data_IF_906626426280
#
_entry.id   IF_906626426280
#
_cell.length_a   1.000
_cell.length_b   1.000
_cell.length_c   1.000
_cell.angle_alpha   90.00
_cell.angle_beta   90.00
_cell.angle_gamma   90.00
#
_symmetry.space_group_name_H-M   'P 1'
#
loop_
_entity.id
_entity.type
_entity.pdbx_description
1 polymer ?
#
# COMPACT_ATOMS: atom_id res chain seq x y z
N UNK A 1 4.42 -2.69 14.69
CA UNK A 1 4.08 -3.54 15.81
C UNK A 1 4.57 -2.33 16.88
N UNK A 2 3.57 -2.30 17.92
CA UNK A 2 4.01 -2.39 19.22
C UNK A 2 4.03 -3.65 20.21
N UNK A 3 4.93 -4.01 20.64
CA UNK A 3 5.46 -4.66 21.57
C UNK A 3 5.12 -4.03 23.45
N UNK A 4 3.92 -4.41 24.01
CA UNK A 4 3.98 -4.28 25.48
C UNK A 4 5.03 -4.14 26.54
N UNK A 5 5.47 -5.76 26.42
CA UNK A 5 6.62 -5.67 27.45
C UNK A 5 7.75 -4.87 26.95
N UNK A 6 8.20 -4.64 26.22
CA UNK A 6 9.16 -3.76 25.89
C UNK A 6 8.88 -2.01 25.99
N UNK A 7 7.55 -1.83 25.71
CA UNK A 7 7.17 -0.42 25.37
C UNK A 7 7.45 -0.12 23.97
N UNK A 8 8.08 -0.72 23.41
CA UNK A 8 8.92 -0.39 21.94
C UNK A 8 7.85 -0.25 20.64
N UNK A 9 7.76 0.25 19.55
CA UNK A 9 6.95 0.30 18.56
C UNK A 9 8.65 -0.19 17.47
N UNK A 10 8.26 -0.90 16.64
CA UNK A 10 9.01 -1.29 15.74
C UNK A 10 8.70 -1.22 14.26
N UNK A 11 8.95 -0.56 13.48
CA UNK A 11 8.49 -1.10 11.78
C UNK A 11 9.09 -2.11 11.03
N UNK A 12 8.57 -3.25 10.40
CA UNK A 12 8.81 -3.79 9.89
C UNK A 12 8.90 -3.95 7.68
N UNK A 13 9.54 -2.80 7.98
CA UNK A 13 8.82 -2.75 6.02
C UNK A 13 9.63 -4.16 5.03
N UNK A 14 8.79 -4.98 4.14
CA UNK A 14 8.88 -5.48 3.55
C UNK A 14 8.32 -5.39 2.26
N UNK A 15 8.24 -3.97 1.62
CA UNK A 15 7.63 -4.07 0.21
C UNK A 15 8.59 -4.38 -0.67
N UNK A 16 7.91 -4.74 -2.24
CA UNK A 16 8.44 -5.22 -3.11
C UNK A 16 10.01 -4.32 -3.56
N UNK A 17 11.30 -5.48 -3.77
CA UNK A 17 12.19 -4.72 -4.32
C UNK A 17 12.70 -5.19 -5.61
N UNK A 18 12.91 -3.50 -6.36
CA UNK A 18 13.45 -4.00 -7.61
C UNK A 18 14.60 -5.35 -8.11
N UNK A 19 14.27 -6.27 -9.03
CA UNK A 19 15.32 -7.02 -8.95
C UNK A 19 16.97 -6.09 -9.87
N UNK A 20 17.90 -6.86 -9.45
CA UNK A 20 19.37 -5.99 -9.80
C UNK A 20 18.91 -5.65 -11.40
N UNK A 21 18.88 -6.19 -12.09
CA UNK A 21 18.71 -6.30 -13.44
C UNK A 21 17.56 -5.41 -14.16
N UNK A 22 17.22 -4.59 -13.21
CA UNK A 22 15.87 -3.69 -13.53
C UNK A 22 16.84 -2.52 -14.64
N UNK A 23 16.64 -1.82 -15.73
CA UNK A 23 17.18 -0.88 -16.34
C UNK A 23 15.90 0.03 -16.50
N UNK A 24 16.03 1.52 -16.77
CA UNK A 24 15.34 2.62 -16.91
C UNK A 24 13.91 2.54 -17.72
N UNK A 25 14.06 1.64 -18.87
CA UNK A 25 13.10 1.34 -20.27
C UNK A 25 12.60 -0.03 -19.97
N UNK A 26 13.11 -0.88 -19.41
CA UNK A 26 12.22 -2.03 -19.20
C UNK A 26 10.88 -2.06 -18.97
N UNK A 27 10.00 -1.10 -18.39
CA UNK A 27 8.55 -1.11 -18.64
C UNK A 27 8.15 -0.14 -19.80
N UNK A 28 9.00 0.54 -20.37
CA UNK A 28 8.57 1.72 -21.06
C UNK A 28 8.22 0.76 -23.09
N UNK A 29 7.37 1.09 -23.67
CA UNK A 29 6.93 0.96 -24.51
C UNK A 29 7.72 1.77 -25.84
N UNK A 30 7.69 1.15 -27.08
CA UNK A 30 8.35 1.82 -28.17
C UNK A 30 7.84 3.46 -28.69
N UNK A 31 7.03 3.88 -27.67
CA UNK A 31 6.62 5.09 -27.43
C UNK A 31 7.42 5.85 -26.64
N UNK A 32 8.05 5.49 -25.60
CA UNK A 32 8.81 5.59 -24.75
C UNK A 32 7.85 5.87 -23.56
N UNK A 33 6.67 5.38 -23.46
CA UNK A 33 5.18 5.79 -22.11
C UNK A 33 5.27 4.14 -21.35
N UNK A 34 5.04 4.53 -20.62
CA UNK A 34 4.57 3.28 -19.48
C UNK A 34 3.47 2.14 -20.08
N UNK A 35 4.40 0.66 -20.27
CA UNK A 35 3.39 0.02 -21.24
C UNK A 35 2.66 -0.91 -20.02
N UNK A 36 1.16 -0.88 -20.28
CA UNK A 36 0.29 -1.57 -19.49
C UNK A 36 0.84 -2.64 -19.75
N UNK A 37 0.60 -3.54 -20.51
CA UNK A 37 1.10 -4.49 -21.41
C UNK A 37 2.45 -5.46 -20.33
N UNK A 38 3.70 -4.44 -20.69
CA UNK A 38 4.79 -4.62 -19.65
C UNK A 38 4.26 -5.02 -17.86
N UNK A 39 3.84 -3.92 -17.70
CA UNK A 39 3.85 -4.02 -16.06
C UNK A 39 2.53 -5.47 -15.54
N UNK A 40 1.58 -5.35 -16.70
CA UNK A 40 0.73 -6.32 -16.33
C UNK A 40 1.15 -8.08 -16.64
N UNK A 41 2.75 -8.04 -16.69
CA UNK A 41 3.35 -9.33 -16.81
C UNK A 41 4.58 -9.54 -15.67
N UNK A 42 5.07 -10.51 -16.19
CA UNK A 42 6.29 -10.99 -15.37
C UNK A 42 7.71 -10.05 -15.65
N UNK A 43 7.23 -8.85 -16.74
CA UNK A 43 8.19 -7.76 -16.24
C UNK A 43 7.60 -7.05 -15.57
N UNK A 44 7.05 -6.84 -15.03
CA UNK A 44 6.49 -5.82 -13.73
C UNK A 44 6.63 -6.33 -12.42
N UNK A 45 7.02 -8.04 -12.36
CA UNK A 45 7.71 -7.90 -10.85
C UNK A 45 8.78 -7.73 -10.05
N UNK A 46 8.41 -6.96 -9.18
CA UNK A 46 9.33 -6.83 -7.78
C UNK A 46 9.94 -8.10 -6.91
N UNK A 47 10.82 -8.31 -5.81
CA UNK A 47 11.27 -9.70 -5.36
C UNK A 47 9.92 -9.66 -4.17
N UNK A 48 9.39 -10.02 -4.05
CA UNK A 48 7.88 -10.26 -3.57
C UNK A 48 8.85 -10.69 -1.72
N UNK A 49 8.20 -9.72 -0.68
CA UNK A 49 8.63 -9.78 0.21
C UNK A 49 7.48 -10.22 1.55
N UNK A 50 6.73 -10.98 1.44
CA UNK A 50 5.58 -10.86 2.70
C UNK A 50 5.96 -12.03 3.66
N UNK A 51 7.00 -13.18 2.81
CA UNK A 51 7.41 -14.04 3.67
C UNK A 51 8.60 -14.01 4.62
N UNK A 52 9.29 -12.90 4.30
CA UNK A 52 10.46 -12.04 4.90
C UNK A 52 10.13 -11.45 6.11
N UNK A 53 8.88 -10.51 5.85
CA UNK A 53 8.22 -9.85 6.77
C UNK A 53 8.05 -10.32 7.65
N UNK A 54 6.91 -11.64 7.42
CA UNK A 54 6.02 -12.00 7.98
C UNK A 54 6.76 -12.86 9.46
N UNK A 55 7.86 -13.62 8.54
CA UNK A 55 9.25 -14.41 9.21
C UNK A 55 9.84 -13.74 10.12
N UNK A 56 10.38 -12.32 9.95
CA UNK A 56 11.12 -11.72 11.08
C UNK A 56 10.24 -10.98 12.16
N UNK A 57 8.87 -10.58 11.71
CA UNK A 57 7.94 -10.70 12.33
C UNK A 57 7.90 -11.61 13.58
N UNK A 58 7.89 -12.91 13.01
CA UNK A 58 7.75 -14.09 14.03
C UNK A 58 8.84 -14.46 15.05
N UNK A 59 10.11 -13.88 14.36
CA UNK A 59 11.45 -14.75 14.94
C UNK A 59 11.23 -13.27 16.14
N UNK A 60 11.29 -12.23 15.93
CA UNK A 60 10.87 -11.26 17.25
C UNK A 60 9.68 -11.29 18.16
N UNK A 61 8.57 -11.30 18.12
CA UNK A 61 7.64 -11.17 18.76
C UNK A 61 6.82 -12.59 18.44
N UNK A 62 7.26 -13.31 18.14
CA UNK A 62 6.47 -15.07 17.84
C UNK A 62 6.42 -15.65 19.11
N UNK A 63 5.38 -15.92 19.45
CA UNK A 63 5.39 -16.88 20.91
C UNK A 63 5.10 -18.82 20.29
N UNK A 64 4.53 -18.92 18.97
CA UNK A 64 4.22 -19.93 19.00
C UNK A 64 4.74 -20.20 17.86
N UNK A 65 5.21 -21.83 17.26
CA UNK A 65 5.82 -22.30 16.41
C UNK A 65 5.26 -21.59 14.75
N UNK A 66 6.32 -21.53 14.24
CA UNK A 66 6.14 -21.23 12.77
C UNK A 66 5.34 -21.79 12.05
N UNK A 67 5.56 -23.67 12.16
CA UNK A 67 4.78 -24.56 11.85
C UNK A 67 3.21 -24.33 11.91
N UNK A 68 2.91 -24.33 13.58
CA UNK A 68 1.43 -24.05 13.44
C UNK A 68 0.63 -22.70 13.07
N UNK A 69 1.52 -21.66 12.70
CA UNK A 69 0.83 -20.50 12.23
C UNK A 69 0.43 -20.88 10.64
N UNK A 70 1.49 -21.62 9.84
CA UNK A 70 1.02 -21.92 8.31
C UNK A 70 0.43 -23.15 8.28
N UNK A 71 0.18 -24.09 9.32
CA UNK A 71 -0.60 -25.07 8.87
C UNK A 71 -2.27 -24.92 8.66
N UNK A 72 -2.71 -24.02 9.31
CA UNK A 72 -4.09 -23.65 8.68
C UNK A 72 -4.83 -22.98 7.23
N UNK A 73 -3.20 -22.36 6.86
CA UNK A 73 -3.49 -21.53 5.17
C UNK A 73 -2.91 -23.50 4.51
N UNK A 74 -2.34 -24.09 4.75
CA UNK A 74 -2.29 -25.55 4.11
C UNK A 74 -3.86 -25.91 4.22
N UNK A 75 -4.30 -26.03 5.05
CA UNK A 75 -5.46 -26.85 4.83
C UNK A 75 -6.69 -26.00 4.45
N UNK A 76 -6.46 -24.78 4.49
CA UNK A 76 -7.26 -24.53 3.82
C UNK A 76 -7.36 -24.54 2.13
N UNK A 77 -5.82 -24.18 1.94
CA UNK A 77 -5.52 -24.18 0.24
C UNK A 77 -6.10 -25.76 -0.39
N UNK A 78 -5.71 -26.92 0.84
CA UNK A 78 -5.94 -28.23 0.44
C UNK A 78 -6.98 -28.85 0.51
N UNK A 79 -7.83 -28.35 1.83
CA UNK A 79 -9.09 -29.08 1.63
C UNK A 79 -10.25 -27.93 0.86
N UNK A 80 -10.38 -26.96 0.36
CA UNK A 80 -10.75 -26.01 0.03
C UNK A 80 -11.22 -24.61 1.00
N UNK A 81 -11.40 -23.52 0.08
CA UNK A 81 -12.46 -22.63 0.59
C UNK A 81 -13.55 -22.47 -0.39
N UNK A 82 -15.00 -22.43 0.58
CA UNK A 82 -16.09 -21.82 0.00
C UNK A 82 -16.12 -20.56 -0.43
N UNK A 83 -16.23 -20.29 -2.14
CA UNK A 83 -16.60 -19.40 -2.55
C UNK A 83 -17.49 -18.00 -2.02
N UNK A 84 -17.09 -16.85 -1.15
CA UNK A 84 -18.52 -15.61 -1.18
C UNK A 84 -18.82 -15.50 -2.49
N UNK A 85 -19.62 -14.61 -2.64
CA UNK A 85 -20.52 -14.16 -3.38
C UNK A 85 -19.24 -13.01 -4.10
N UNK A 86 -18.85 -12.10 -3.16
CA UNK A 86 -17.82 -11.33 -3.80
C UNK A 86 -16.59 -11.50 -4.35
N UNK A 87 -15.79 -12.69 -3.48
CA UNK A 87 -14.66 -13.89 -3.85
C UNK A 87 -15.19 -14.20 -5.28
N UNK A 88 -16.43 -14.70 -5.61
CA UNK A 88 -16.46 -15.18 -6.93
C UNK A 88 -16.99 -14.09 -7.99
N UNK A 89 -17.62 -13.28 -7.80
CA UNK A 89 -17.28 -12.11 -8.86
C UNK A 89 -16.93 -11.52 -8.97
N UNK A 90 -15.94 -10.94 -8.01
CA UNK A 90 -14.32 -10.48 -8.49
C UNK A 90 -13.43 -11.14 -8.99
N UNK A 91 -13.25 -12.55 -8.76
CA UNK A 91 -12.56 -13.44 -9.88
C UNK A 91 -13.19 -13.81 -11.16
N UNK A 92 -14.46 -13.58 -11.13
CA UNK A 92 -15.18 -14.01 -12.47
C UNK A 92 -14.60 -12.36 -13.52
N UNK A 93 -15.13 -11.37 -13.17
CA UNK A 93 -14.47 -9.93 -13.34
C UNK A 93 -12.60 -10.62 -14.21
N UNK A 94 -12.13 -10.67 -13.52
CA UNK A 94 -10.47 -10.74 -13.77
C UNK A 94 -10.22 -11.93 -14.53
N UNK A 95 -11.28 -12.64 -15.00
CA UNK A 95 -10.97 -13.71 -16.31
C UNK A 95 -10.22 -13.45 -17.40
N UNK A 96 -10.85 -12.72 -17.82
CA UNK A 96 -10.31 -11.93 -19.41
C UNK A 96 -8.49 -11.90 -19.07
N UNK A 97 -8.31 -11.28 -18.01
CA UNK A 97 -6.91 -10.16 -17.77
C UNK A 97 -6.27 -12.02 -17.45
N UNK A 98 -6.20 -12.64 -16.06
CA UNK A 98 -5.63 -13.49 -15.66
C UNK A 98 -5.91 -14.90 -16.81
N UNK A 99 -6.57 -15.03 -17.39
CA UNK A 99 -6.73 -15.90 -18.70
C UNK A 99 -5.59 -15.89 -19.50
N UNK A 100 -5.36 -14.70 -19.76
CA UNK A 100 -3.93 -14.68 -20.54
C UNK A 100 -2.58 -15.52 -19.98
N UNK A 101 -2.51 -15.06 -18.68
CA UNK A 101 -1.16 -16.45 -18.44
C UNK A 101 -1.79 -17.58 -17.93
N UNK A 102 -1.15 -18.51 -19.08
CA UNK A 102 -1.43 -20.15 -18.54
C UNK A 102 -1.30 -20.59 -17.24
N UNK A 103 -0.22 -20.11 -16.58
CA UNK A 103 0.01 -20.37 -14.76
C UNK A 103 -1.72 -19.86 -13.95
N UNK A 104 -1.68 -18.54 -14.34
CA UNK A 104 -2.80 -18.26 -13.38
C UNK A 104 -4.27 -18.70 -13.66
N UNK A 105 -4.55 -18.87 -15.21
CA UNK A 105 -5.62 -19.77 -15.84
C UNK A 105 -5.77 -21.29 -15.00
N UNK A 106 -4.57 -22.37 -15.06
CA UNK A 106 -4.51 -23.17 -14.39
C UNK A 106 -5.20 -23.30 -12.94
N UNK A 107 -4.68 -22.19 -12.21
CA UNK A 107 -4.48 -22.08 -10.16
C UNK A 107 -5.91 -21.62 -9.88
N UNK A 108 -6.24 -20.77 -11.08
CA UNK A 108 -7.97 -19.87 -10.37
C UNK A 108 -9.34 -20.09 -11.20
N UNK A 109 -9.10 -20.79 -12.32
CA UNK A 109 -10.17 -21.05 -12.85
C UNK A 109 -10.23 -22.65 -12.91
N UNK A 110 -11.29 -23.31 -13.20
CA UNK A 110 -12.11 -24.40 -13.02
C UNK A 110 -11.03 -25.41 -15.02
N UNK A 111 -10.83 -26.71 -15.01
CA UNK A 111 -10.00 -26.58 -15.61
C UNK A 111 -10.57 -26.95 -17.69
N UNK A 112 -11.82 -26.61 -17.05
CA UNK A 112 -12.42 -25.86 -18.42
C UNK A 112 -11.85 -24.73 -19.04
N UNK A 113 -11.75 -24.03 -17.90
CA UNK A 113 -11.53 -22.23 -18.03
C UNK A 113 -13.04 -22.01 -17.42
N UNK A 114 -13.64 -22.84 -16.59
CA UNK A 114 -14.82 -21.37 -16.11
C UNK A 114 -14.70 -20.90 -14.79
N UNK A 115 -15.65 -19.95 -14.16
CA UNK A 115 -15.29 -19.67 -12.69
C UNK A 115 -15.88 -19.95 -11.92
N UNK A 116 -15.86 -19.93 -10.74
CA UNK A 116 -15.82 -20.44 -9.61
C UNK A 116 -17.20 -19.89 -8.86
N UNK A 117 -18.30 -19.76 -8.84
CA UNK A 117 -19.61 -19.17 -8.25
C UNK A 117 -19.86 -19.57 -7.09
N UNK A 118 -20.53 -18.30 -6.29
CA UNK A 118 -20.63 -18.62 -4.44
C UNK A 118 -20.99 -20.05 -4.40
N UNK A 119 -20.43 -20.21 -2.61
CA UNK A 119 -20.96 -21.56 -2.70
C UNK A 119 -19.92 -23.13 -2.89
N UNK A 120 -18.99 -22.39 -3.97
CA UNK A 120 -18.44 -23.55 -4.89
C UNK A 120 -17.18 -23.55 -4.04
N UNK A 121 -16.59 -24.85 -4.05
CA UNK A 121 -15.42 -25.02 -3.67
C UNK A 121 -13.88 -24.83 -4.02
N UNK A 122 -13.06 -23.69 -3.65
CA UNK A 122 -12.06 -23.12 -4.72
C UNK A 122 -10.51 -23.87 -3.89
N UNK A 123 -9.94 -25.06 -4.55
CA UNK A 123 -8.74 -25.19 -4.12
C UNK A 123 -7.38 -24.89 -4.74
N UNK A 124 -5.60 -24.60 -4.27
CA UNK A 124 -5.05 -24.55 -4.58
C UNK A 124 -3.94 -25.31 -4.31
N UNK A 125 -3.24 -26.59 -5.03
CA UNK A 125 -2.65 -27.72 -4.51
C UNK A 125 -1.17 -27.07 -4.56
N UNK A 126 -1.01 -26.14 -5.73
CA UNK A 126 0.27 -25.69 -6.41
C UNK A 126 0.90 -24.76 -5.00
N UNK A 127 -0.04 -24.02 -4.25
CA UNK A 127 0.01 -22.97 -3.23
C UNK A 127 0.44 -23.79 -2.15
N UNK A 128 -0.04 -24.97 -1.80
CA UNK A 128 0.14 -26.43 -1.16
C UNK A 128 1.39 -26.63 -0.48
N UNK A 129 2.54 -26.99 -2.12
CA UNK A 129 3.06 -27.12 -1.80
C UNK A 129 4.17 -25.94 -1.65
N UNK A 130 3.82 -25.04 -1.63
CA UNK A 130 4.94 -23.93 -1.73
C UNK A 130 4.80 -23.54 -0.35
N UNK A 131 3.63 -23.57 0.58
CA UNK A 131 3.83 -23.50 1.59
C UNK A 131 3.92 -24.22 2.79
N UNK A 132 4.24 -25.72 1.93
CA UNK A 132 5.12 -26.79 2.53
C UNK A 132 6.44 -26.33 2.40
N UNK A 133 7.05 -25.87 1.54
CA UNK A 133 8.38 -25.39 1.71
C UNK A 133 8.86 -24.24 2.88
N UNK A 134 7.68 -23.58 2.77
CA UNK A 134 7.86 -22.53 4.06
C UNK A 134 7.62 -22.46 5.35
N UNK A 135 6.74 -23.93 5.51
CA UNK A 135 6.60 -24.23 6.75
C UNK A 135 8.05 -24.99 6.94
N UNK A 136 8.23 -25.55 6.42
CA UNK A 136 9.69 -26.62 6.72
C UNK A 136 10.62 -25.98 7.13
N UNK A 137 11.03 -24.84 6.21
CA UNK A 137 12.21 -23.98 6.35
C UNK A 137 12.31 -22.26 6.51
N UNK A 138 11.34 -22.35 7.29
CA UNK A 138 11.09 -20.77 7.54
C UNK A 138 10.87 -19.20 6.30
N UNK A 139 11.54 -18.61 6.20
CA UNK A 139 12.13 -17.87 4.71
C UNK A 139 13.01 -18.75 4.01
N UNK A 140 13.45 -19.12 4.24
CA UNK A 140 14.59 -19.88 2.72
C UNK A 140 14.02 -21.31 1.98
N UNK A 141 12.87 -21.58 3.20
CA UNK A 141 11.67 -22.14 2.15
C UNK A 141 11.01 -21.38 0.52
N UNK A 142 10.92 -20.39 0.99
CA UNK A 142 10.73 -19.22 -0.63
C UNK A 142 11.91 -18.83 -1.11
N UNK A 143 13.23 -18.46 -0.45
CA UNK A 143 14.08 -17.38 -1.18
C UNK A 143 15.52 -17.88 -1.44
N UNK A 144 15.20 -18.99 -0.89
CA UNK A 144 16.11 -20.45 -1.38
C UNK A 144 15.69 -21.97 -1.86
N UNK A 145 16.32 -22.32 -2.85
CA UNK A 145 16.16 -23.82 -3.26
C UNK A 145 14.40 -23.86 -3.91
N UNK A 146 13.94 -24.59 -4.19
CA UNK A 146 13.03 -25.45 -4.77
C UNK A 146 12.05 -24.11 -5.14
N UNK A 147 11.39 -23.58 -4.31
CA UNK A 147 10.33 -22.06 -4.71
C UNK A 147 11.21 -21.27 -5.44
N UNK A 148 12.62 -21.00 -5.07
CA UNK A 148 12.87 -19.74 -5.52
C UNK A 148 13.77 -20.01 -7.20
N UNK A 149 13.92 -21.30 -7.28
CA UNK A 149 14.16 -21.94 -9.13
C UNK A 149 13.03 -22.47 -9.59
N UNK A 150 11.32 -22.55 -9.04
CA UNK A 150 10.66 -22.22 -9.98
C UNK A 150 10.18 -20.53 -10.04
N UNK A 151 9.81 -20.17 -9.39
CA UNK A 151 9.98 -18.70 -9.27
C UNK A 151 10.62 -18.08 -10.31
N UNK A 152 12.27 -17.62 -10.25
CA UNK A 152 13.01 -17.45 -11.20
C UNK A 152 12.96 -17.94 -12.12
N UNK A 153 12.69 -19.24 -12.71
CA UNK A 153 12.84 -19.85 -13.88
C UNK A 153 11.20 -19.71 -14.42
N UNK A 154 9.85 -19.43 -13.82
CA UNK A 154 9.27 -19.09 -14.27
C UNK A 154 8.85 -17.54 -14.96
N UNK A 155 9.47 -16.73 -14.05
CA UNK A 155 9.65 -15.17 -14.45
C UNK A 155 10.69 -14.94 -16.12
N UNK A 156 11.72 -15.54 -15.88
CA UNK A 156 12.58 -15.62 -16.58
C UNK A 156 11.99 -15.83 -18.30
N UNK A 157 11.96 -17.08 -18.11
CA UNK A 157 10.59 -17.58 -19.18
C UNK A 157 9.82 -16.93 -19.94
N UNK A 158 9.44 -15.51 -19.22
CA UNK A 158 8.56 -14.99 -19.69
C UNK A 158 8.89 -12.97 -19.91
N UNK A 159 10.05 -13.04 -19.67
CA UNK A 159 10.78 -11.80 -20.11
C UNK A 159 11.29 -11.28 -18.76
N UNK A 160 10.77 -12.00 -17.59
CA UNK A 160 10.84 -10.59 -16.10
C UNK A 160 12.26 -10.84 -15.90
N UNK A 161 13.04 -9.80 -15.06
CA UNK A 161 14.43 -9.66 -14.86
C UNK A 161 14.92 -10.49 -13.33
N UNK A 162 13.80 -10.84 -12.43
CA UNK A 162 14.65 -11.66 -11.11
C UNK A 162 15.61 -12.60 -11.54
N UNK A 163 15.98 -13.31 -10.53
CA UNK A 163 17.36 -13.44 -10.41
C UNK A 163 17.76 -14.19 -9.08
N UNK A 164 18.23 -15.31 -9.18
CA UNK A 164 17.95 -16.34 -7.79
C UNK A 164 19.03 -15.48 -6.57
N UNK A 165 20.02 -14.64 -6.71
CA UNK A 165 20.92 -13.84 -5.96
C UNK A 165 19.60 -12.65 -5.87
N UNK A 166 18.71 -12.26 -6.78
CA UNK A 166 17.75 -11.18 -6.19
C UNK A 166 17.48 -11.69 -5.08
N UNK A 167 16.53 -12.87 -5.18
CA UNK A 167 16.15 -13.74 -3.82
C UNK A 167 16.82 -14.21 -2.51
N UNK A 168 18.45 -14.63 -3.01
CA UNK A 168 18.64 -14.65 -1.92
C UNK A 168 18.82 -13.54 -0.91
N UNK A 169 19.49 -12.52 -1.74
CA UNK A 169 19.73 -11.18 -1.28
C UNK A 169 18.73 -10.35 -0.56
N UNK A 170 17.16 -10.61 -0.84
CA UNK A 170 16.61 -9.68 -0.37
C UNK A 170 16.16 -10.26 1.77
N UNK A 171 16.08 -8.80 1.68
CA UNK A 171 15.72 -8.84 3.47
C UNK A 171 14.36 -7.53 3.84
N UNK A 172 13.57 -7.98 4.83
CA UNK A 172 12.78 -7.14 5.54
C UNK A 172 14.19 -6.09 6.42
N UNK A 173 13.56 -4.46 5.77
CA UNK A 173 13.82 -3.11 6.79
C UNK A 173 13.03 -3.09 8.43
N UNK A 174 14.07 -3.20 9.26
CA UNK A 174 13.80 -3.39 10.75
C UNK A 174 14.35 -1.53 10.73
N UNK A 175 12.83 -1.05 11.03
CA UNK A 175 13.16 0.15 11.64
C UNK A 175 12.45 0.72 12.71
N UNK A 176 12.82 2.46 12.75
CA UNK A 176 11.76 3.29 14.45
C UNK A 176 10.82 3.73 13.35
N UNK A 177 9.88 3.61 13.90
CA UNK A 177 8.82 4.26 13.13
C UNK A 177 9.20 6.09 12.86
N UNK A 178 8.71 6.84 11.81
CA UNK A 178 8.51 8.15 12.02
C UNK A 178 7.80 8.57 13.27
N UNK A 179 8.22 9.21 13.87
CA UNK A 179 7.31 9.52 15.07
C UNK A 179 6.69 11.29 14.89
N UNK A 180 5.55 11.67 15.32
CA UNK A 180 5.14 12.73 15.34
C UNK A 180 4.45 13.28 15.89
N UNK A 181 2.81 14.12 16.10
CA UNK A 181 2.15 14.11 17.20
C UNK A 181 0.65 15.14 16.54
N UNK A 182 -0.26 14.61 16.85
CA UNK A 182 -1.39 15.99 16.18
C UNK A 182 -2.35 16.17 17.72
N UNK A 183 -2.67 17.14 18.02
CA UNK A 183 -3.55 17.12 18.83
C UNK A 183 -3.73 16.93 20.33
N UNK A 184 -1.91 16.15 20.39
CA UNK A 184 -1.84 16.19 21.75
C UNK A 184 -1.15 14.50 21.69
N UNK A 185 -1.38 13.70 20.65
CA UNK A 185 -1.98 12.85 20.02
C UNK A 185 -0.58 12.18 19.89
N UNK A 186 0.40 11.21 20.15
CA UNK A 186 1.73 10.82 19.80
C UNK A 186 1.26 9.96 18.57
N UNK A 187 1.52 10.01 17.08
CA UNK A 187 1.61 8.91 16.61
C UNK A 187 2.69 8.47 15.80
N UNK A 188 2.82 7.04 16.00
CA UNK A 188 3.74 6.17 15.06
C UNK A 188 3.68 6.11 13.44
N UNK A 189 4.16 7.12 12.48
CA UNK A 189 4.03 6.31 11.34
C UNK A 189 5.10 5.43 10.67
N UNK A 190 4.89 4.91 9.70
CA UNK A 190 5.57 3.87 9.23
C UNK A 190 6.63 4.89 8.53
N UNK A 191 7.76 4.14 8.52
CA UNK A 191 8.74 5.06 7.50
C UNK A 191 8.87 4.66 6.06
N UNK A 192 9.45 5.57 5.14
CA UNK A 192 9.50 5.23 3.90
C UNK A 192 10.10 3.86 3.71
N UNK A 193 9.32 2.90 2.68
CA UNK A 193 9.13 3.74 1.16
C UNK A 193 7.38 4.18 1.55
N UNK A 194 6.61 3.42 2.80
CA UNK A 194 5.73 3.61 2.69
C UNK A 194 5.11 5.11 2.56
N UNK A 195 3.99 5.85 2.37
CA UNK A 195 3.24 7.35 2.31
C UNK A 195 3.21 7.51 3.72
N UNK A 196 3.25 6.85 4.61
CA UNK A 196 2.58 7.40 6.14
C UNK A 196 3.46 8.54 6.72
N UNK A 197 4.45 8.53 6.28
CA UNK A 197 5.22 10.00 6.40
C UNK A 197 3.94 11.03 5.72
N UNK A 198 4.02 11.35 4.53
CA UNK A 198 2.87 12.24 3.71
C UNK A 198 1.89 12.14 4.17
N UNK A 199 0.83 11.00 5.33
CA UNK A 199 -0.05 11.46 6.35
C UNK A 199 0.24 12.67 7.35
N UNK A 200 1.74 12.38 7.53
CA UNK A 200 2.47 12.88 9.14
C UNK A 200 2.11 14.32 8.12
N UNK A 201 3.03 14.59 7.27
CA UNK A 201 3.14 16.26 6.71
C UNK A 201 1.22 16.51 6.53
N UNK A 202 0.58 15.82 6.47
CA UNK A 202 -1.12 15.83 6.12
C UNK A 202 -1.11 16.75 7.35
N UNK A 203 -1.25 15.60 8.17
CA UNK A 203 -2.17 16.11 9.17
C UNK A 203 -1.42 16.86 9.72
N UNK A 204 -0.16 17.23 10.27
CA UNK A 204 0.66 18.60 10.36
C UNK A 204 0.31 20.29 9.93
N UNK A 205 -0.05 20.03 8.60
CA UNK A 205 -0.36 20.76 7.96
C UNK A 205 -2.15 20.86 8.73
N UNK A 206 -2.91 20.45 8.89
CA UNK A 206 -3.97 20.49 9.11
C UNK A 206 -4.41 20.74 10.34
N UNK A 207 -3.44 20.90 11.26
CA UNK A 207 -3.43 21.28 12.77
C UNK A 207 -3.32 22.57 12.83
N UNK A 208 -2.88 23.34 11.94
CA UNK A 208 -3.06 25.07 11.72
C UNK A 208 -3.98 24.99 11.47
N UNK A 209 -5.37 24.37 11.25
CA UNK A 209 -7.26 24.92 10.99
C UNK A 209 -7.68 24.33 12.20
N UNK A 210 -8.32 25.03 12.76
CA UNK A 210 -9.46 24.88 13.66
C UNK A 210 -10.46 23.53 13.07
N UNK A 211 -9.90 22.53 13.05
CA UNK A 211 -10.53 21.25 12.40
C UNK A 211 -11.84 20.94 12.44
N UNK A 212 -11.89 20.57 14.41
CA UNK A 212 -13.06 20.69 14.98
C UNK A 212 -14.29 21.63 15.39
N UNK A 213 -13.83 22.64 15.02
CA UNK A 213 -15.05 24.06 14.79
C UNK A 213 -15.25 23.73 13.65
N UNK A 214 -14.64 23.38 12.55
CA UNK A 214 -15.71 23.29 11.02
C UNK A 214 -16.09 22.39 10.97
N UNK A 215 -15.87 21.14 11.78
CA UNK A 215 -16.78 19.94 12.10
C UNK A 215 -16.81 19.09 10.67
N UNK A 216 -17.11 17.40 10.63
CA UNK A 216 -17.24 16.51 9.68
C UNK A 216 -18.34 17.28 8.86
N UNK A 217 -18.63 17.14 7.34
CA UNK A 217 -19.53 17.57 6.85
C UNK A 217 -19.86 18.94 6.10
N UNK A 218 -18.43 20.15 6.52
CA UNK A 218 -18.22 21.25 6.02
C UNK A 218 -17.58 21.47 5.09
N UNK A 219 -18.19 22.47 4.17
CA UNK A 219 -17.35 23.21 3.50
C UNK A 219 -15.72 23.60 3.16
N UNK A 220 -16.10 23.91 4.49
CA UNK A 220 -14.86 24.58 5.04
C UNK A 220 -13.54 23.53 5.34
N UNK A 221 -14.29 22.00 5.85
CA UNK A 221 -13.51 21.19 6.50
C UNK A 221 -12.95 20.09 4.83
N UNK A 222 -13.70 20.17 4.27
CA UNK A 222 -13.43 19.29 3.22
C UNK A 222 -12.64 19.98 1.91
N UNK A 223 -12.73 21.67 2.21
CA UNK A 223 -11.96 22.20 1.43
C UNK A 223 -10.37 22.52 2.03
N UNK A 224 -10.28 22.41 3.37
CA UNK A 224 -8.83 22.63 3.82
C UNK A 224 -8.27 21.31 4.08
N UNK A 225 -8.62 19.98 3.66
CA UNK A 225 -8.34 18.65 3.67
C UNK A 225 -8.10 18.39 2.37
N UNK A 226 -8.65 18.74 1.69
CA UNK A 226 -8.40 18.75 -0.19
C UNK A 226 -6.78 19.57 -0.40
N UNK A 227 -6.71 20.89 -0.02
CA UNK A 227 -5.34 21.37 -0.53
C UNK A 227 -4.01 21.06 0.50
N UNK A 228 -4.39 20.51 1.40
CA UNK A 228 -3.38 19.82 2.74
C UNK A 228 -3.18 18.38 1.43
N UNK A 229 -4.22 17.77 1.22
CA UNK A 229 -3.71 16.65 0.39
C UNK A 229 -3.16 16.46 -1.14
N UNK A 230 -2.98 18.26 -1.59
CA UNK A 230 -3.03 18.53 -2.78
C UNK A 230 -1.31 19.33 -2.41
N UNK A 231 -1.13 19.31 -1.35
CA UNK A 231 0.43 20.05 -1.04
C UNK A 231 1.19 18.77 -0.88
N UNK A 232 0.39 17.80 -0.05
CA UNK A 232 1.08 16.39 0.49
C UNK A 232 1.54 15.51 -0.99
N UNK A 233 1.04 15.76 -2.01
CA UNK A 233 0.81 14.90 -2.83
C UNK A 233 2.38 15.38 -3.94
N UNK A 234 2.17 16.54 -3.61
CA UNK A 234 3.35 16.92 -4.64
C UNK A 234 5.03 17.03 -3.61
N UNK A 235 4.47 17.31 -2.25
CA UNK A 235 5.66 16.52 -1.78
C UNK A 235 6.41 15.53 -1.62
N UNK A 236 5.27 14.33 -1.83
CA UNK A 236 5.70 13.01 -1.93
C UNK A 236 6.39 12.64 -2.98
N UNK A 237 7.09 13.64 -3.75
CA UNK A 237 8.33 13.08 -4.96
C UNK A 237 9.61 13.18 -4.36
N UNK A 238 9.92 13.68 -3.04
CA UNK A 238 10.88 13.83 -1.95
C UNK A 238 11.03 12.14 -1.33
N UNK A 239 9.98 11.61 -1.53
CA UNK A 239 9.96 10.28 -0.59
C UNK A 239 10.29 8.80 -1.56
N UNK A 240 11.55 8.15 -0.99
CA UNK A 240 12.10 7.00 -2.44
C UNK A 240 12.40 6.14 -1.25
N UNK A 241 12.49 4.63 -1.78
CA UNK A 241 12.70 3.50 -1.29
C UNK A 241 14.89 3.89 -0.95
N UNK A 242 15.28 3.11 0.28
CA UNK A 242 16.76 3.39 0.64
C UNK A 242 16.95 1.70 -0.02
N UNK A 243 18.27 1.46 -0.38
CA UNK A 243 19.50 2.54 0.36
C UNK A 243 19.82 3.59 -0.46
N UNK A 244 19.35 3.45 -2.24
CA UNK A 244 19.49 4.36 -3.35
C UNK A 244 19.10 5.47 -2.95
N UNK A 245 18.41 6.20 -2.03
CA UNK A 245 17.62 7.30 -2.03
C UNK A 245 17.40 7.19 -0.33
N UNK A 246 17.99 8.84 0.30
CA UNK A 246 17.64 8.88 1.75
C UNK A 246 16.13 9.85 1.83
N UNK A 247 15.65 9.28 2.15
CA UNK A 247 14.08 10.68 2.26
C UNK A 247 13.64 11.26 3.53
N UNK A 248 13.97 12.66 3.26
CA UNK A 248 13.72 13.31 4.72
C UNK A 248 12.75 13.70 5.10
N UNK A 249 12.17 12.86 5.51
CA UNK A 249 10.84 12.15 6.23
C UNK A 249 10.83 12.84 7.61
N UNK A 250 11.86 13.26 8.57
CA UNK A 250 11.84 13.75 9.89
C UNK A 250 11.49 15.38 9.36
N UNK A 251 11.68 15.63 8.23
CA UNK A 251 11.54 16.74 7.69
C UNK A 251 10.05 17.14 7.44
N UNK A 252 9.86 16.40 6.45
CA UNK A 252 8.19 16.32 5.67
C UNK A 252 7.26 16.69 6.76
N UNK A 253 7.34 14.86 7.86
CA UNK A 253 6.25 14.97 9.15
C UNK A 253 7.12 16.04 10.43
N UNK A 254 7.66 17.15 10.12
CA UNK A 254 7.78 18.27 10.95
C UNK A 254 6.79 19.56 11.06
N UNK A 255 6.85 19.75 12.32
CA UNK A 255 5.60 20.83 12.56
C UNK A 255 5.63 22.46 11.49
N UNK A 256 7.36 22.75 11.70
CA UNK A 256 7.91 23.82 11.05
C UNK A 256 7.30 23.69 9.54
N UNK A 257 7.62 22.32 9.16
CA UNK A 257 7.61 22.31 7.45
C UNK A 257 6.33 22.63 7.73
N UNK A 258 5.09 22.00 7.87
CA UNK A 258 3.57 21.96 7.58
C UNK A 258 3.09 23.26 8.14
N UNK A 259 4.00 24.14 8.96
CA UNK A 259 3.86 25.79 9.23
C UNK A 259 4.09 26.38 7.84
N UNK A 260 4.39 26.41 6.90
CA UNK A 260 4.96 26.79 5.96
C UNK A 260 4.26 26.83 4.79
N UNK A 261 4.17 24.88 4.60
CA UNK A 261 2.83 24.55 4.02
C UNK A 261 1.34 25.15 3.94
N UNK A 262 1.21 25.51 5.52
CA UNK A 262 -0.37 26.07 5.66
C UNK A 262 -0.30 27.21 5.17
N UNK A 263 0.44 28.03 4.53
CA UNK A 263 0.21 29.37 4.31
C UNK A 263 -0.41 29.41 2.59
N UNK A 264 0.20 28.19 2.26
CA UNK A 264 -0.25 28.78 1.15
C UNK A 264 -1.75 28.19 0.72
N UNK A 265 -2.45 27.28 1.32
CA UNK A 265 -4.33 27.24 1.65
C UNK A 265 -4.47 28.74 1.72
N UNK A 266 -5.40 29.45 0.80
CA UNK A 266 -6.31 29.95 0.74
C UNK A 266 -8.04 29.17 1.06
N UNK A 267 -8.70 29.98 1.90
CA UNK A 267 -9.82 29.74 2.21
C UNK A 267 -10.92 29.97 1.11
N UNK A 268 -10.80 30.54 0.14
CA UNK A 268 -11.67 31.50 -0.58
C UNK A 268 -11.26 30.59 -2.41
N UNK A 269 -10.12 30.20 -2.12
CA UNK A 269 -9.87 29.75 -3.78
C UNK A 269 -8.99 28.28 -3.49
N UNK A 270 -9.16 27.31 -4.50
CA UNK A 270 -7.98 25.50 -4.61
C UNK A 270 -6.99 26.66 -4.93
N UNK A 271 -5.71 25.64 -4.95
CA UNK A 271 -4.29 25.86 -5.33
C UNK A 271 -4.27 25.08 -6.39
N UNK A 272 -3.66 25.70 -8.04
CA UNK A 272 -3.52 25.56 -9.14
C UNK A 272 -2.37 24.94 -9.36
N UNK A 273 -1.83 24.43 -10.51
CA UNK A 273 -0.54 23.79 -10.65
C UNK A 273 0.29 25.01 -10.90
N UNK A 274 0.29 26.33 -11.22
CA UNK A 274 1.30 27.57 -11.50
C UNK A 274 1.51 28.03 -10.01
N UNK A 275 0.67 28.02 -8.91
CA UNK A 275 0.87 28.27 -7.45
C UNK A 275 1.84 26.45 -7.23
N UNK A 276 1.66 25.63 -7.62
CA UNK A 276 2.57 24.31 -6.93
C UNK A 276 2.77 23.65 -8.37
N UNK A 277 3.64 23.46 -8.74
CA UNK A 277 4.27 22.78 -9.92
C UNK A 277 3.52 21.02 -9.79
N UNK A 278 2.27 20.39 -10.34
CA UNK A 278 1.66 19.24 -9.79
C UNK A 278 2.37 17.62 -10.72
N UNK A 279 1.65 16.68 -10.30
CA UNK A 279 1.73 15.95 -11.16
C UNK A 279 0.71 14.84 -10.72
N UNK A 280 -0.32 14.10 -11.55
CA UNK A 280 -1.20 13.40 -11.03
C UNK A 280 -0.52 11.88 -11.58
N UNK A 281 -0.83 11.51 -10.13
CA UNK A 281 -0.01 9.67 -9.78
C UNK A 281 -1.05 9.04 -9.89
N UNK A 282 -2.45 9.19 -10.32
CA UNK A 282 -3.34 8.33 -10.32
C UNK A 282 -3.73 7.04 -11.55
N UNK A 283 -3.01 7.50 -12.73
CA UNK A 283 -3.08 7.01 -14.07
C UNK A 283 -2.20 5.43 -13.62
N UNK A 284 -0.99 5.78 -12.41
CA UNK A 284 -0.02 4.48 -12.21
C UNK A 284 -0.77 3.97 -10.63
N UNK A 285 -0.96 4.47 -9.72
CA UNK A 285 -1.38 3.95 -8.97
C UNK A 285 -2.44 3.11 -8.63
N UNK A 286 -2.68 1.54 -8.16
CA UNK A 286 -3.67 0.37 -8.29
C UNK A 286 -4.22 1.22 -7.07
N UNK A 287 -5.68 1.41 -7.39
CA UNK A 287 -6.33 0.97 -5.99
C UNK A 287 -6.78 0.14 -4.78
N UNK A 288 -5.91 -0.98 -5.23
CA UNK A 288 -6.37 -2.13 -4.60
C UNK A 288 -5.01 -2.17 -3.32
N UNK A 289 -5.71 -3.05 -2.09
CA UNK A 289 -4.11 -3.15 -0.90
C UNK A 289 -5.15 -3.89 0.07
N UNK A 290 -4.16 -4.80 0.86
CA UNK A 290 -5.02 -4.89 1.75
C UNK A 290 -4.60 -4.33 3.53
N UNK A 291 -5.51 -4.32 4.27
CA UNK A 291 -4.83 -3.81 5.85
C UNK A 291 -5.88 -4.90 6.83
N UNK A 292 -4.97 -5.35 7.99
CA UNK A 292 -5.63 -5.80 9.01
C UNK A 292 -4.89 -5.22 9.91
N UNK A 293 -5.61 -5.13 11.05
CA UNK A 293 -5.15 -4.96 13.01
C UNK A 293 -5.21 -5.80 13.28
N UNK A 294 -3.86 -5.77 14.76
CA UNK A 294 -4.67 -7.26 15.59
C UNK A 294 -4.00 -6.26 16.91
N UNK A 295 -4.95 -6.82 17.71
CA UNK A 295 -4.61 -6.85 19.30
C UNK A 295 -4.44 -8.02 20.16
N UNK A 296 -4.09 -8.14 21.14
CA UNK A 296 -3.75 -9.15 21.65
C UNK A 296 -4.38 -8.85 23.81
N UNK A 297 -4.52 -9.65 24.08
CA UNK A 297 -4.55 -9.61 26.01
C UNK A 297 -3.34 -9.16 26.69
N UNK A 298 -2.25 -9.36 26.22
CA UNK A 298 -1.14 -8.82 26.77
C UNK A 298 -0.77 -7.29 26.44
N UNK A 299 -1.47 -6.45 25.52
CA UNK A 299 -1.29 -5.28 24.93
C UNK A 299 -1.04 -5.00 23.83
N UNK A 300 -0.22 -6.21 23.03
CA UNK A 300 0.24 -5.75 21.96
C UNK A 300 -0.47 -5.59 20.43
N UNK A 301 0.10 -4.20 19.63
CA UNK A 301 -0.92 -3.98 18.95
C UNK A 301 0.02 -4.43 17.27
N UNK A 302 -0.56 -4.56 16.71
CA UNK A 302 -0.01 -4.81 15.18
C UNK A 302 -0.94 -4.09 13.86
N UNK A 303 -0.61 -3.17 13.32
CA UNK A 303 -0.90 -2.70 12.15
C UNK A 303 -0.27 -2.91 10.91
N UNK A 304 -0.78 -3.72 9.82
CA UNK A 304 0.14 -4.15 8.79
C UNK A 304 -0.79 -4.10 7.42
N UNK A 305 -0.39 -3.44 6.63
CA UNK A 305 -0.57 -3.30 5.28
C UNK A 305 0.55 -3.91 4.19
N UNK A 306 -0.39 -4.62 3.59
CA UNK A 306 0.37 -5.14 2.04
C UNK A 306 0.10 -5.72 1.21
N UNK A 307 0.42 -5.65 -0.13
CA UNK A 307 -0.24 -5.57 -1.08
C UNK A 307 0.14 -6.17 -2.38
N UNK A 308 -0.29 -6.41 -3.77
CA UNK A 308 0.30 -7.00 -5.25
C UNK A 308 0.88 -5.61 -5.94
N UNK A 309 0.44 -4.48 -5.62
CA UNK A 309 -0.18 -3.24 -6.17
C UNK A 309 -1.59 -3.26 -7.02
N UNK A 310 -1.57 -3.89 -8.08
CA UNK A 310 -2.71 -4.23 -8.24
C UNK A 310 -3.92 -5.11 -8.20
N UNK A 311 -5.15 -5.43 -8.00
CA UNK A 311 -5.99 -6.53 -7.76
C UNK A 311 -5.35 -7.55 -8.59
N UNK A 312 -5.23 -8.80 -8.24
CA UNK A 312 -4.82 -9.86 -8.73
C UNK A 312 -3.24 -9.64 -8.92
N UNK A 313 -2.34 -8.28 -8.48
CA UNK A 313 -1.00 -8.17 -9.19
C UNK A 313 -0.58 -7.73 -10.70
N UNK A 314 0.08 -8.75 -11.14
CA UNK A 314 0.87 -8.75 -12.60
C UNK A 314 -0.36 -9.55 -13.18
N UNK A 315 -1.65 -10.29 -12.33
CA UNK A 315 -1.93 -11.72 -13.28
C UNK A 315 -1.34 -12.58 -13.93
N UNK A 316 0.02 -13.07 -13.41
CA UNK A 316 0.70 -13.98 -13.43
C UNK A 316 1.11 -14.83 -12.29
N UNK A 317 1.20 -15.99 -12.83
CA UNK A 317 1.76 -17.25 -11.65
C UNK A 317 3.04 -17.99 -12.45
N UNK A 318 3.99 -17.75 -11.40
CA UNK A 318 4.73 -18.85 -11.99
C UNK A 318 4.63 -20.09 -11.87
N UNK A 319 4.63 -21.30 -12.79
CA UNK A 319 3.98 -22.58 -13.07
C UNK A 319 4.69 -23.22 -11.63
N UNK A 320 3.94 -23.89 -11.17
CA UNK A 320 3.99 -24.77 -9.85
C UNK A 320 3.92 -24.49 -8.56
N UNK A 321 4.06 -22.46 -8.49
CA UNK A 321 4.48 -21.91 -7.28
C UNK A 321 2.81 -21.82 -6.42
N UNK A 322 1.86 -21.34 -7.76
CA UNK A 322 0.17 -21.43 -6.77
C UNK A 322 0.27 -20.15 -6.35
N UNK A 323 1.07 -18.72 -6.59
CA UNK A 323 0.20 -17.58 -6.10
C UNK A 323 1.03 -16.70 -7.52
N UNK A 324 0.10 -15.60 -6.66
CA UNK A 324 0.04 -14.26 -8.06
C UNK A 324 1.05 -13.54 -7.66
N UNK A 325 1.77 -12.94 -9.14
CA UNK A 325 2.94 -11.98 -8.48
C UNK A 325 2.51 -11.06 -8.60
N UNK A 326 3.41 -9.18 -7.43
CA UNK A 326 3.04 -8.27 -7.84
C UNK A 326 3.46 -7.66 -8.92
N UNK A 327 3.04 -6.51 -9.79
CA UNK A 327 3.47 -5.48 -10.41
C UNK A 327 3.67 -4.30 -10.23
N UNK A 328 4.46 -4.55 -8.86
CA UNK A 328 4.81 -3.08 -8.09
C UNK A 328 5.67 -2.71 -8.80
N UNK A 329 7.08 -3.29 -9.79
CA UNK A 329 7.85 -2.06 -10.38
C UNK A 329 7.03 -1.12 -10.87
N UNK A 330 5.59 -1.36 -11.31
CA UNK A 330 5.13 0.27 -11.89
C UNK A 330 5.14 1.63 -11.54
N UNK A 331 5.08 0.72 -9.71
CA UNK A 331 5.18 2.89 -9.20
C UNK A 331 6.22 3.02 -8.78
N UNK A 332 7.42 2.69 -9.74
CA UNK A 332 8.78 3.62 -10.32
C UNK A 332 7.55 4.72 -10.99
N UNK A 333 8.75 6.01 -10.57
CA UNK A 333 8.62 7.29 -11.82
C UNK A 333 9.24 6.49 -13.64
N UNK A 334 8.69 6.42 -14.39
CA UNK A 334 9.25 5.53 -15.48
C UNK A 334 8.77 6.50 -16.16
N UNK A 335 10.16 7.31 -17.01
CA UNK A 335 10.23 8.08 -18.43
C UNK A 335 9.83 9.71 -17.54
N UNK A 336 10.37 9.54 -16.21
CA UNK A 336 10.38 11.14 -15.07
C UNK A 336 8.45 11.63 -15.32
N UNK A 337 8.04 10.70 -15.49
CA UNK A 337 6.30 11.18 -15.79
C UNK A 337 6.00 12.13 -14.47
N UNK A 338 6.32 11.22 -13.62
CA UNK A 338 5.70 12.24 -11.53
C UNK A 338 7.11 13.19 -11.45
N UNK A 339 8.45 13.17 -12.21
CA UNK A 339 9.11 14.31 -12.08
C UNK A 339 9.66 14.13 -10.07
N UNK A 340 9.71 12.90 -10.22
CA UNK A 340 9.82 12.11 -8.72
C UNK A 340 11.29 11.89 -8.90
N UNK A 341 12.42 12.67 -8.48
CA UNK A 341 13.72 11.94 -8.53
C UNK A 341 14.18 10.92 -7.34
N UNK A 342 12.94 10.96 -6.52
CA UNK A 342 13.49 10.49 -5.25
C UNK A 342 12.87 8.53 -5.99
N UNK A 343 12.19 8.53 -7.04
CA UNK A 343 11.47 7.21 -7.31
C UNK A 343 11.87 7.36 -8.40
N UNK A 344 12.80 7.30 -9.43
CA UNK A 344 13.51 6.91 -10.17
C UNK A 344 13.46 5.07 -10.13
N UNK A 345 13.80 3.91 -11.27
CA UNK A 345 13.66 2.68 -11.16
C UNK A 345 15.34 2.86 -10.74
N UNK A 346 15.93 1.68 -10.52
CA UNK A 346 16.77 1.63 -9.98
C UNK A 346 17.24 0.39 -9.71
N UNK A 347 18.50 -0.29 -10.15
CA UNK A 347 18.53 -2.00 -8.80
C UNK A 347 18.72 -1.82 -7.93
N UNK A 348 17.90 -2.90 -7.25
CA UNK A 348 17.84 -3.01 -5.92
C UNK A 348 17.07 -1.90 -4.88
N UNK A 349 16.37 -1.42 -5.46
CA UNK A 349 16.03 0.08 -4.92
C UNK A 349 14.03 -0.55 -4.64
N UNK A 350 13.62 0.32 -3.48
CA UNK A 350 12.19 -0.15 -3.21
C UNK A 350 11.34 0.79 -3.61
N UNK A 351 10.66 0.78 -4.28
CA UNK A 351 9.73 1.46 -5.15
C UNK A 351 8.64 2.59 -4.30
N UNK A 352 8.24 3.62 -4.19
CA UNK A 352 7.21 4.57 -3.65
C UNK A 352 5.84 3.66 -3.55
N UNK A 353 5.66 3.85 -2.19
CA UNK A 353 3.92 2.68 -1.81
C UNK A 353 2.97 4.05 -1.05
N UNK A 354 2.09 3.64 -1.41
CA UNK A 354 0.74 4.47 -0.75
C UNK A 354 0.49 3.79 0.50
N UNK A 355 1.10 2.40 0.46
CA UNK A 355 0.56 2.44 2.02
C UNK A 355 0.82 2.66 3.13
N UNK A 356 0.08 2.78 4.35
CA UNK A 356 0.30 3.76 5.71
C UNK A 356 -0.14 3.24 6.42
N UNK A 357 0.22 2.22 7.06
CA UNK A 357 -0.33 1.56 8.30
C UNK A 357 0.26 2.28 9.69
N UNK A 358 -0.54 2.76 10.54
CA UNK A 358 -0.61 3.90 11.66
C UNK A 358 -0.41 3.28 12.95
N UNK A 359 -0.04 3.72 14.02
CA UNK A 359 -0.61 3.44 15.28
C UNK A 359 -0.74 5.11 16.28
N UNK A 360 -1.73 5.50 16.84
CA UNK A 360 -2.03 6.16 17.43
C UNK A 360 -1.51 5.77 18.81
N UNK A 361 -1.19 6.66 19.76
CA UNK A 361 -0.86 6.54 21.59
C UNK A 361 -1.77 7.85 22.08
N UNK A 362 -2.59 7.52 22.88
CA UNK A 362 -3.21 8.53 24.06
C UNK A 362 -2.59 7.75 25.82
N UNK A 363 -1.91 8.89 26.08
CA UNK A 363 -1.54 8.33 27.75
C UNK A 363 -0.35 6.55 27.74
N UNK A 364 0.71 7.27 26.55
CA UNK A 364 1.68 6.17 25.87
C UNK A 364 0.97 4.88 25.89
N UNK A 365 -0.20 4.50 25.77
CA UNK A 365 -0.51 3.18 25.42
C UNK A 365 -1.29 3.60 24.15
N UNK A 366 -1.06 2.25 22.86
CA UNK A 366 -1.77 2.55 21.79
C UNK A 366 -3.08 2.22 21.81
N UNK A 367 -3.58 3.21 21.42
CA UNK A 367 -5.41 3.97 21.22
C UNK A 367 -5.98 3.60 20.07
N UNK A 368 -5.48 4.02 18.72
CA UNK A 368 -5.50 3.36 17.46
C UNK A 368 -5.06 2.96 16.72
N UNK A 369 -5.01 1.52 16.44
CA UNK A 369 -4.44 0.68 15.06
C UNK A 369 -5.38 1.19 14.24
N UNK A 370 -4.28 1.80 12.85
CA UNK A 370 -5.62 2.04 11.61
C UNK A 370 -4.41 2.01 10.10
N UNK A 371 -4.95 1.75 9.12
CA UNK A 371 -4.31 1.27 7.91
C UNK A 371 -5.78 1.07 6.85
N UNK A 372 -5.55 1.49 5.30
CA UNK A 372 -6.77 1.00 4.74
C UNK A 372 -6.22 0.37 3.37
N UNK A 373 -6.92 -0.09 2.53
CA UNK A 373 -6.62 -0.44 1.34
C UNK A 373 -7.12 0.64 0.68
N UNK A 374 -7.14 0.68 -0.69
CA UNK A 374 -7.23 2.13 -1.59
C UNK A 374 -6.28 2.46 -2.52
N UNK A 375 -5.18 1.97 -2.35
CA UNK A 375 -4.41 2.64 -3.51
C UNK A 375 -3.89 3.73 -3.25
N UNK A 376 -3.45 4.85 -4.48
CA UNK A 376 -3.86 6.45 -4.30
C UNK A 376 -4.88 6.97 -2.84
N UNK A 377 -5.54 6.63 -2.84
CA UNK A 377 -6.64 6.94 -2.30
C UNK A 377 -6.28 6.64 -0.51
N UNK A 378 -5.40 5.86 -0.58
CA UNK A 378 -4.90 5.64 1.28
C UNK A 378 -4.39 6.76 1.67
N UNK A 379 -3.73 7.68 1.35
CA UNK A 379 -3.24 8.54 2.05
C UNK A 379 -4.72 9.63 2.63
N UNK A 380 -5.35 10.11 1.54
CA UNK A 380 -6.51 10.73 1.99
C UNK A 380 -7.67 10.35 2.80
N UNK A 381 -7.89 8.83 2.69
CA UNK A 381 -8.74 7.98 3.82
C UNK A 381 -8.24 7.99 4.89
N UNK A 382 -6.54 7.87 5.07
CA UNK A 382 -6.05 7.85 6.58
C UNK A 382 -6.03 9.09 7.45
N UNK A 383 -5.70 10.29 6.44
CA UNK A 383 -5.84 11.56 7.23
C UNK A 383 -7.78 11.74 7.21
N UNK A 384 -8.67 11.48 6.51
CA UNK A 384 -10.00 11.57 7.12
C UNK A 384 -10.34 10.85 8.75
N UNK A 385 -10.05 9.62 8.23
CA UNK A 385 -10.07 8.96 9.63
C UNK A 385 -9.96 9.64 11.01
N UNK A 386 -8.25 9.73 10.65
CA UNK A 386 -7.97 10.52 11.70
C UNK A 386 -8.53 11.59 12.57
N UNK A 387 -8.67 12.86 11.48
CA UNK A 387 -9.78 13.81 11.62
C UNK A 387 -10.65 13.15 12.33
N UNK A 388 -11.77 12.60 11.62
CA UNK A 388 -13.17 12.11 12.32
C UNK A 388 -12.75 11.63 13.55
N UNK A 389 -11.80 10.57 14.09
CA UNK A 389 -11.40 10.25 15.54
C UNK A 389 -10.97 11.26 16.28
N UNK A 390 -10.15 12.18 15.80
CA UNK A 390 -9.45 13.01 16.62
C UNK A 390 -9.84 14.40 16.97
N UNK A 391 -10.40 15.11 15.70
CA UNK A 391 -11.10 16.43 16.05
C UNK A 391 -12.26 15.95 15.77
N UNK A 392 -13.33 15.35 15.13
CA UNK A 392 -14.20 15.21 15.43
C UNK A 392 -15.10 14.19 16.34
N UNK A 393 -14.02 13.49 17.42
CA UNK A 393 -14.69 13.08 18.34
C UNK A 393 -15.29 11.53 17.79
N UNK A 394 -15.52 11.47 16.50
CA UNK A 394 -16.01 10.11 15.85
C UNK A 394 -15.91 8.61 16.41
N UNK A 395 -16.58 7.97 16.72
CA UNK A 395 -15.95 6.49 16.88
C UNK A 395 -15.59 5.79 16.01
N UNK A 396 -14.58 5.00 15.87
CA UNK A 396 -13.93 4.26 14.69
C UNK A 396 -14.67 3.52 13.86
N UNK A 397 -16.19 3.30 13.80
CA UNK A 397 -17.05 2.29 13.10
C UNK A 397 -17.81 3.66 12.61
N UNK A 398 -18.23 4.96 12.82
CA UNK A 398 -18.55 6.10 12.84
C UNK A 398 -17.61 6.66 11.81
N UNK A 399 -15.96 6.87 12.18
CA UNK A 399 -15.13 7.44 11.20
C UNK A 399 -15.06 6.77 10.02
N UNK A 400 -15.10 5.41 9.77
CA UNK A 400 -14.90 4.84 8.76
C UNK A 400 -15.80 4.29 7.78
N UNK A 401 -17.28 4.58 8.37
CA UNK A 401 -18.63 4.78 7.17
C UNK A 401 -18.61 6.12 6.98
N UNK A 402 -18.15 7.21 7.30
CA UNK A 402 -18.22 8.76 6.93
C UNK A 402 -18.14 8.60 5.26
N UNK A 403 -18.49 9.56 4.18
CA UNK A 403 -18.61 9.43 3.00
C UNK A 403 -16.95 10.28 3.16
N UNK A 404 -16.03 10.41 2.05
CA UNK A 404 -15.25 10.91 1.92
C UNK A 404 -15.12 11.16 0.56
N UNK A 405 -13.68 12.47 0.57
CA UNK A 405 -13.02 12.95 -0.69
C UNK A 405 -11.91 12.13 -0.85
N UNK A 406 -11.38 12.41 -1.87
CA UNK A 406 -9.78 12.10 -2.61
C UNK A 406 -9.21 13.30 -3.56
N UNK A 407 -8.07 13.28 -3.15
CA UNK A 407 -7.44 14.67 -3.94
C UNK A 407 -5.98 14.19 -4.20
N UNK A 408 -5.58 13.88 -5.28
CA UNK A 408 -4.50 13.32 -5.82
C UNK A 408 -3.32 14.32 -6.42
N UNK A 409 -3.64 15.17 -6.36
CA UNK A 409 -2.47 16.70 -6.73
C UNK A 409 -3.70 17.73 -6.95
N UNK A 410 -2.99 19.34 -6.98
CA UNK A 410 -3.68 20.01 -7.80
C UNK A 410 -4.48 20.76 -9.17
N UNK A 411 -4.15 19.53 -9.59
CA UNK A 411 -4.83 19.77 -10.95
C UNK A 411 -5.71 18.58 -11.73
N UNK A 412 -5.43 17.04 -10.47
CA UNK A 412 -6.26 16.37 -10.56
C UNK A 412 -7.75 16.56 -10.05
N UNK A 413 -8.67 15.91 -10.47
CA UNK A 413 -9.68 16.04 -10.29
C UNK A 413 -10.23 15.64 -8.91
N UNK A 414 -11.67 16.27 -7.83
CA UNK A 414 -11.66 16.02 -6.44
C UNK A 414 -12.62 14.84 -6.62
N UNK A 415 -11.92 13.49 -6.34
CA UNK A 415 -13.35 12.61 -6.26
C UNK A 415 -13.92 12.48 -4.84
N UNK A 416 -15.07 11.96 -5.13
CA UNK A 416 -15.92 11.82 -3.71
C UNK A 416 -17.08 11.06 -3.83
N UNK A 417 -17.35 10.67 -2.66
CA UNK A 417 -17.86 9.48 -2.71
C UNK A 417 -19.57 9.84 -3.03
N UNK A 418 -20.30 8.95 -3.27
CA UNK A 418 -21.69 8.95 -3.79
C UNK A 418 -22.24 9.81 -2.77
N UNK A 419 -22.05 9.80 -1.64
CA UNK A 419 -23.22 9.63 0.23
C UNK A 419 -22.31 10.88 0.02
N UNK A 420 -22.08 11.75 -0.88
CA UNK A 420 -21.86 13.30 0.10
C UNK A 420 -22.87 14.43 -1.01
N UNK A 421 -23.27 15.08 0.26
CA UNK A 421 -24.56 16.04 -0.24
C UNK A 421 -24.44 16.81 -0.96
N UNK A 422 -24.84 17.33 -2.12
CA UNK A 422 -24.79 18.15 -3.32
C UNK A 422 -24.55 19.79 -3.18
N UNK A 423 -24.91 20.14 -1.81
CA UNK A 423 -25.01 21.56 -1.33
C UNK A 423 -23.08 21.42 -1.01
N UNK A 424 -22.74 20.34 -0.35
CA UNK A 424 -21.19 20.57 -0.30
C UNK A 424 -20.10 20.21 -0.99
N UNK A 425 -20.49 19.86 -2.62
CA UNK A 425 -20.40 19.30 -3.72
C UNK A 425 -20.16 21.16 -4.27
N UNK A 426 -21.49 21.52 -4.43
CA UNK A 426 -21.56 23.17 -5.09
C UNK A 426 -20.86 23.90 -4.46
N UNK A 427 -20.48 23.98 -2.62
CA UNK A 427 -19.71 24.58 -1.90
C UNK A 427 -18.13 24.34 -2.22
N UNK A 428 -18.17 22.92 -2.68
CA UNK A 428 -16.47 22.73 -3.19
C UNK A 428 -16.29 23.22 -4.18
N UNK A 429 -17.16 23.20 -5.35
CA UNK A 429 -17.00 23.64 -6.82
C UNK A 429 -16.64 25.35 -6.56
N UNK A 430 -17.86 26.22 -5.68
CA UNK A 430 -17.47 27.51 -5.51
C UNK A 430 -16.15 28.05 -4.75
N UNK A 431 -15.54 26.84 -4.61
CA UNK A 431 -13.94 26.92 -4.22
C UNK A 431 -13.02 27.26 -5.00
N UNK A 432 -13.37 26.33 -6.54
CA UNK A 432 -13.03 26.25 -7.63
C UNK A 432 -12.01 24.63 -7.77
N UNK A 433 -12.96 23.82 -6.56
CA UNK A 433 -12.58 22.39 -6.91
C UNK A 433 -13.36 22.01 -7.77
N UNK A 434 -12.71 20.78 -8.77
CA UNK A 434 -12.87 20.68 -10.14
C UNK A 434 -13.12 18.88 -9.74
#
# INVERSE_FOLDING_TARGET
VYDAATKKTVAIEYYGQAPNAVTPDLLLGEDGKLSEAKVMSFKGVTIPGTVAGLYEAHKRFGKLPWKQLIQPTIDLASKGMVMTDDEAVTLAERRQALGKDPGALKVFYKPDGSTYGPGETFRNKDLVWTLKQIQARGADGFYRGPVAERLVAGVQARGGVMTLEDLAGYRANVMEPIWSDYRGLKIAYMPPTSAASSVAEVMNILEQFPMQSYGWGNVQSMHVISEALKIGAVDRRYSGGGPQWKTPAIGLASKAFAKERAKLISMDKSLDAASLPPLDPRPYESPDTTHYSVADKFGNVVTNTYTLSSSYGAHVVAPGTGFLLNNSLANFDWAGYSQSPANKPEPGKRAQSTISPILVFKDDKPWLATGTPGGGTIISTMVQVLVNVIDHGLNISEAVQRPRISQGGPDAPIQLEESIPEDLVAGLRAKGHV
#
